data_IF_163677729148
#
_entry.id   IF_163677729148
#
_cell.length_a   1.000
_cell.length_b   1.000
_cell.length_c   1.000
_cell.angle_alpha   90.00
_cell.angle_beta   90.00
_cell.angle_gamma   90.00
#
_symmetry.space_group_name_H-M   'P 1'
#
loop_
_entity.id
_entity.type
_entity.pdbx_description
1 polymer ?
#
# COMPACT_ATOMS: atom_id res chain seq x y z
N UNK A 1 70.00 -39.12 -8.20
CA UNK A 1 68.68 -38.12 -8.65
C UNK A 1 67.57 -39.36 -8.59
N UNK A 2 66.37 -38.88 -7.83
CA UNK A 2 65.24 -39.76 -7.22
C UNK A 2 64.38 -40.25 -7.97
N UNK A 3 63.56 -41.14 -7.44
CA UNK A 3 63.06 -42.03 -7.39
C UNK A 3 61.47 -41.68 -7.82
N UNK A 4 61.33 -42.29 -9.27
CA UNK A 4 59.77 -42.14 -9.75
C UNK A 4 58.58 -42.50 -8.62
N UNK A 5 57.58 -41.77 -7.27
CA UNK A 5 56.84 -42.10 -7.10
C UNK A 5 55.27 -42.32 -7.95
N UNK A 6 54.67 -43.18 -7.54
CA UNK A 6 53.56 -43.78 -8.32
C UNK A 6 52.69 -43.19 -7.76
N UNK A 7 51.72 -42.14 -7.83
CA UNK A 7 50.31 -41.76 -8.10
C UNK A 7 49.81 -43.21 -7.30
N UNK A 8 48.77 -42.38 -6.24
CA UNK A 8 47.41 -43.08 -5.71
C UNK A 8 46.58 -43.08 -6.71
N UNK A 9 45.45 -44.47 -6.46
CA UNK A 9 44.41 -44.08 -7.35
C UNK A 9 43.38 -42.88 -6.71
N UNK A 10 42.46 -42.73 -7.54
CA UNK A 10 41.37 -41.74 -6.62
C UNK A 10 40.72 -43.13 -6.41
N UNK A 11 39.97 -43.17 -5.35
CA UNK A 11 38.95 -43.63 -4.94
C UNK A 11 37.43 -43.26 -5.55
N UNK A 12 36.75 -44.07 -5.66
CA UNK A 12 35.13 -43.90 -6.21
C UNK A 12 34.30 -42.85 -5.23
N UNK A 13 34.54 -41.52 -5.61
CA UNK A 13 33.53 -40.90 -5.50
C UNK A 13 32.26 -40.84 -5.83
N UNK A 14 31.14 -41.75 -5.28
CA UNK A 14 29.69 -41.69 -6.08
C UNK A 14 29.04 -40.04 -5.98
N UNK A 15 28.71 -39.51 -6.63
CA UNK A 15 28.21 -38.61 -6.69
C UNK A 15 26.76 -39.04 -6.62
N UNK A 16 26.47 -37.91 -5.53
CA UNK A 16 24.81 -38.41 -5.05
C UNK A 16 24.17 -37.54 -5.73
N UNK A 17 22.94 -37.82 -6.32
CA UNK A 17 22.29 -36.67 -7.22
C UNK A 17 21.55 -36.16 -6.09
N UNK A 18 21.10 -34.62 -5.74
CA UNK A 18 20.11 -33.97 -4.71
C UNK A 18 18.57 -34.30 -5.87
N UNK A 19 18.04 -35.07 -4.69
CA UNK A 19 16.76 -35.49 -4.79
C UNK A 19 15.77 -34.51 -4.96
N UNK A 20 14.80 -34.41 -6.10
CA UNK A 20 13.31 -33.66 -6.44
C UNK A 20 12.96 -33.41 -5.10
N UNK A 21 12.76 -31.87 -5.28
CA UNK A 21 11.46 -31.12 -5.18
C UNK A 21 10.10 -31.76 -5.21
N UNK A 22 9.71 -33.18 -4.72
CA UNK A 22 8.45 -33.62 -4.47
C UNK A 22 7.82 -33.13 -3.67
N UNK A 23 8.35 -33.15 -2.21
CA UNK A 23 7.32 -33.47 -0.82
C UNK A 23 6.80 -31.74 -1.06
N UNK A 24 6.71 -30.83 -1.51
CA UNK A 24 6.23 -29.67 -1.63
C UNK A 24 4.38 -29.59 -2.22
N UNK A 25 4.82 -30.25 -3.33
CA UNK A 25 3.48 -30.23 -4.43
C UNK A 25 2.33 -31.46 -3.99
N UNK A 26 2.63 -32.32 -2.69
CA UNK A 26 1.71 -32.25 -2.38
C UNK A 26 0.80 -32.31 -1.08
N UNK A 27 1.64 -31.09 -0.38
CA UNK A 27 0.99 -30.46 0.66
C UNK A 27 -0.36 -29.39 0.01
N UNK A 28 -0.38 -28.77 -1.38
CA UNK A 28 -1.50 -27.98 -2.03
C UNK A 28 -2.27 -28.86 -3.02
N UNK A 29 -2.81 -29.73 -2.90
CA UNK A 29 -3.96 -30.67 -3.46
C UNK A 29 -4.57 -31.06 -2.76
N UNK A 30 -4.47 -31.12 -1.54
CA UNK A 30 -5.57 -31.51 -0.68
C UNK A 30 -6.32 -30.50 0.29
N UNK A 31 -6.57 -29.33 0.06
CA UNK A 31 -7.48 -28.87 1.08
C UNK A 31 -8.42 -27.85 -0.66
N UNK A 32 -8.32 -28.56 -1.76
CA UNK A 32 -9.10 -27.68 -2.40
C UNK A 32 -10.49 -28.42 -2.68
N UNK A 33 -11.39 -27.98 -1.71
CA UNK A 33 -12.73 -28.14 -1.90
C UNK A 33 -13.53 -27.34 -3.09
N UNK A 34 -14.30 -28.30 -3.48
CA UNK A 34 -14.74 -27.62 -4.62
C UNK A 34 -15.92 -26.64 -4.08
N UNK A 35 -15.42 -25.40 -4.09
CA UNK A 35 -16.45 -24.81 -3.89
C UNK A 35 -17.67 -24.58 -5.07
N UNK A 36 -18.74 -24.33 -4.50
CA UNK A 36 -20.09 -24.10 -5.43
C UNK A 36 -19.90 -22.78 -6.39
N UNK A 37 -20.69 -23.09 -6.97
CA UNK A 37 -20.86 -21.63 -8.20
C UNK A 37 -21.50 -20.53 -7.28
N UNK A 38 -22.27 -20.80 -5.96
CA UNK A 38 -22.89 -19.95 -5.68
C UNK A 38 -22.08 -19.42 -4.50
N UNK A 39 -21.07 -20.06 -3.36
CA UNK A 39 -19.74 -19.86 -3.05
C UNK A 39 -18.73 -18.87 -3.96
N UNK A 40 -18.34 -19.04 -5.18
CA UNK A 40 -17.85 -18.31 -6.11
C UNK A 40 -18.45 -16.88 -6.28
N UNK A 41 -19.38 -17.06 -6.19
CA UNK A 41 -20.38 -15.09 -5.74
C UNK A 41 -20.53 -15.02 -4.89
N UNK A 42 -20.40 -15.58 -4.03
CA UNK A 42 -20.26 -14.57 -2.74
C UNK A 42 -18.90 -14.15 -2.28
N UNK A 43 -18.00 -14.32 -2.95
CA UNK A 43 -16.27 -14.06 -3.01
C UNK A 43 -16.71 -12.75 -4.05
N UNK A 44 -17.53 -12.47 -4.80
CA UNK A 44 -17.31 -11.11 -5.55
C UNK A 44 -18.34 -9.92 -5.07
N UNK A 45 -18.12 -10.41 -3.66
CA UNK A 45 -19.43 -9.37 -2.84
C UNK A 45 -18.03 -8.32 -1.48
N UNK A 46 -16.56 -8.25 -1.25
CA UNK A 46 -15.80 -7.18 -1.38
C UNK A 46 -15.31 -6.36 -1.66
N UNK A 47 -15.27 -5.29 -1.60
CA UNK A 47 -14.18 -4.12 -2.72
C UNK A 47 -13.23 -4.37 -2.68
N UNK A 48 -13.02 -5.06 -1.42
CA UNK A 48 -11.59 -5.27 -0.63
C UNK A 48 -11.10 -6.92 -1.28
N UNK A 49 -11.59 -8.34 -0.34
CA UNK A 49 -11.47 -8.79 -1.11
C UNK A 49 -11.93 -9.85 -2.20
N UNK A 50 -11.41 -9.30 -3.42
CA UNK A 50 -11.61 -9.96 -4.34
C UNK A 50 -9.85 -11.45 -4.32
N UNK A 51 -10.05 -12.29 -4.66
CA UNK A 51 -9.21 -13.56 -5.08
C UNK A 51 -7.81 -12.95 -5.70
N UNK A 52 -7.63 -11.82 -5.47
CA UNK A 52 -6.75 -10.76 -5.74
C UNK A 52 -5.48 -10.69 -4.93
N UNK A 53 -4.17 -11.34 -4.54
CA UNK A 53 -3.08 -10.81 -3.87
C UNK A 53 -2.96 -9.55 -3.12
N UNK A 54 -3.46 -8.80 -3.93
CA UNK A 54 -3.55 -7.32 -3.33
C UNK A 54 -5.13 -6.99 -3.16
N UNK A 55 -5.33 -7.15 -1.80
CA UNK A 55 -6.85 -7.18 -1.44
C UNK A 55 -7.47 -5.47 -1.54
N UNK A 56 -6.72 -4.52 -0.59
CA UNK A 56 -6.80 -3.26 -0.90
C UNK A 56 -6.00 -2.04 -0.64
N UNK A 57 -5.97 -1.27 -1.66
CA UNK A 57 -5.25 0.01 -1.06
C UNK A 57 -5.75 0.92 0.15
N UNK A 58 -5.41 0.47 0.95
CA UNK A 58 -5.80 1.51 2.38
C UNK A 58 -5.65 2.64 2.86
N UNK A 59 -4.56 2.94 2.84
CA UNK A 59 -4.40 4.26 2.95
C UNK A 59 -2.99 5.10 2.04
N UNK A 60 -3.00 6.18 1.75
CA UNK A 60 -2.05 7.37 1.43
C UNK A 60 -1.56 8.22 2.98
N UNK A 61 -0.07 7.99 2.58
CA UNK A 61 0.54 8.70 4.42
C UNK A 61 0.94 9.90 3.13
N UNK A 62 0.98 11.27 3.86
CA UNK A 62 1.04 12.70 3.38
C UNK A 62 1.73 13.06 4.65
N UNK A 63 2.74 13.56 5.04
CA UNK A 63 3.40 14.84 5.58
C UNK A 63 2.78 16.18 5.00
N UNK A 64 1.69 17.29 5.96
CA UNK A 64 1.55 18.73 5.34
C UNK A 64 2.46 19.61 5.63
N UNK A 65 3.31 19.49 6.39
CA UNK A 65 4.52 20.70 6.36
C UNK A 65 4.61 20.01 7.93
N UNK A 66 5.22 21.76 8.48
CA UNK A 66 5.24 22.05 9.93
C UNK A 66 3.74 22.60 10.09
N UNK A 67 3.06 22.68 10.54
CA UNK A 67 1.73 23.09 10.60
C UNK A 67 0.83 22.69 9.69
N UNK A 68 -0.33 22.46 10.92
CA UNK A 68 -1.90 22.19 10.59
C UNK A 68 -2.45 23.40 10.20
N UNK A 69 -3.11 24.20 8.95
CA UNK A 69 -3.67 25.00 8.58
C UNK A 69 -5.44 25.16 8.61
N UNK A 70 -6.12 25.66 8.81
CA UNK A 70 -7.18 25.57 8.69
C UNK A 70 -7.54 25.53 7.09
N UNK A 71 -6.72 25.96 6.27
CA UNK A 71 -6.67 25.17 4.54
C UNK A 71 -6.79 24.03 4.33
N UNK A 72 -5.79 23.61 5.03
CA UNK A 72 -6.01 22.26 4.71
C UNK A 72 -6.75 21.20 5.94
N UNK A 73 -6.96 22.09 7.03
CA UNK A 73 -8.33 20.76 7.48
C UNK A 73 -9.88 21.27 6.66
N UNK A 74 -9.95 22.26 6.74
CA UNK A 74 -11.21 22.77 5.15
C UNK A 74 -11.29 21.65 4.51
N UNK A 75 -10.45 21.45 3.38
CA UNK A 75 -9.94 20.88 2.43
C UNK A 75 -10.49 19.29 2.72
N UNK A 76 -9.51 18.58 3.24
CA UNK A 76 -10.39 17.31 3.76
C UNK A 76 -11.77 17.02 4.29
N UNK A 77 -12.27 17.50 5.45
CA UNK A 77 -13.14 17.71 6.17
C UNK A 77 -14.49 18.81 6.05
N UNK A 78 -14.29 19.91 5.19
CA UNK A 78 -15.66 20.21 4.79
C UNK A 78 -15.79 20.70 3.31
N UNK A 79 -14.39 20.58 2.41
CA UNK A 79 -14.77 20.64 1.13
C UNK A 79 -14.53 19.26 0.62
N UNK A 80 -13.78 17.98 0.91
CA UNK A 80 -13.56 16.62 0.43
C UNK A 80 -14.41 15.74 1.68
N UNK A 81 -15.30 16.62 2.60
CA UNK A 81 -15.95 16.04 3.49
C UNK A 81 -16.09 14.45 3.94
N UNK A 82 -14.69 14.29 4.40
CA UNK A 82 -13.80 13.26 4.73
C UNK A 82 -14.33 12.99 6.00
N UNK A 83 -14.81 11.78 6.75
CA UNK A 83 -15.07 11.62 8.26
C UNK A 83 -13.16 11.48 8.84
N UNK A 84 -13.82 12.34 10.18
CA UNK A 84 -12.16 12.87 10.96
C UNK A 84 -12.49 11.17 11.83
N UNK A 85 -10.84 10.68 11.80
CA UNK A 85 -10.62 9.06 12.47
C UNK A 85 -10.55 10.10 13.69
N UNK A 86 -11.62 9.38 14.91
CA UNK A 86 -11.41 9.42 16.42
C UNK A 86 -9.69 8.99 16.78
N UNK A 87 -9.71 8.00 16.35
CA UNK A 87 -8.46 7.47 16.90
C UNK A 87 -6.99 7.72 16.69
N UNK A 88 -7.02 8.94 15.82
CA UNK A 88 -5.94 10.43 15.30
C UNK A 88 -4.98 10.05 16.90
N UNK A 89 -5.52 11.00 18.14
CA UNK A 89 -4.80 11.25 19.59
C UNK A 89 -4.55 10.26 19.97
N UNK A 90 -5.21 8.72 19.90
CA UNK A 90 -4.28 7.70 20.41
C UNK A 90 -3.25 7.48 19.77
N UNK A 91 -3.25 6.94 18.76
CA UNK A 91 -2.33 6.88 17.63
C UNK A 91 -0.90 7.32 17.72
N UNK A 92 -1.03 9.12 17.76
CA UNK A 92 -0.15 9.62 18.37
C UNK A 92 0.52 9.38 19.72
N UNK A 93 -0.17 9.61 20.30
CA UNK A 93 0.74 9.54 21.75
C UNK A 93 1.07 8.28 21.61
N UNK A 94 0.83 6.65 20.95
CA UNK A 94 1.65 6.03 21.52
C UNK A 94 2.45 6.22 20.34
N UNK A 95 2.48 6.73 19.43
CA UNK A 95 3.63 7.28 18.15
C UNK A 95 4.84 7.59 18.76
N UNK A 96 4.75 8.89 20.00
CA UNK A 96 5.07 9.45 20.66
C UNK A 96 6.14 9.22 21.83
N UNK A 97 5.40 8.35 22.17
CA UNK A 97 5.52 7.32 23.50
C UNK A 97 7.05 6.35 22.83
N UNK A 98 6.99 5.94 21.89
CA UNK A 98 7.76 4.87 21.07
C UNK A 98 8.97 5.82 20.48
N UNK A 99 8.59 6.78 20.24
CA UNK A 99 10.23 7.82 19.81
C UNK A 99 10.49 8.30 21.12
N UNK A 100 9.83 8.35 22.35
CA UNK A 100 10.36 8.66 23.51
C UNK A 100 11.49 7.62 24.34
N UNK A 101 11.09 6.69 24.22
CA UNK A 101 11.77 5.29 24.30
C UNK A 101 13.14 5.52 23.84
N UNK A 102 13.27 5.93 22.66
CA UNK A 102 14.43 6.15 21.77
C UNK A 102 15.44 7.52 21.66
N UNK A 103 14.51 8.40 22.58
CA UNK A 103 15.22 9.84 23.17
C UNK A 103 14.89 10.72 21.47
N UNK A 104 14.20 10.26 20.87
CA UNK A 104 13.77 10.71 19.64
C UNK A 104 12.66 11.67 19.95
N UNK A 105 12.83 13.40 19.35
CA UNK A 105 11.70 14.01 19.33
C UNK A 105 10.26 13.87 18.85
N UNK A 106 9.26 13.94 19.41
CA UNK A 106 7.49 13.36 18.54
C UNK A 106 7.32 14.20 18.02
N UNK A 107 6.53 13.43 17.57
CA UNK A 107 5.84 14.36 16.37
C UNK A 107 4.56 15.03 16.51
N UNK A 108 4.70 16.36 16.24
CA UNK A 108 3.70 17.67 16.81
C UNK A 108 2.24 16.78 16.54
N UNK A 109 1.79 16.65 15.63
CA UNK A 109 0.54 15.94 15.30
C UNK A 109 0.63 14.67 14.64
N UNK A 110 -1.27 14.14 14.53
CA UNK A 110 -1.01 14.01 12.98
C UNK A 110 -2.74 13.98 13.02
N UNK A 111 -3.58 13.65 11.59
CA UNK A 111 -5.19 13.31 11.60
C UNK A 111 -5.13 12.85 10.60
N UNK A 112 -6.05 12.06 10.57
CA UNK A 112 -6.40 10.73 9.57
C UNK A 112 -7.84 11.09 9.23
N UNK A 113 -8.04 11.50 7.86
CA UNK A 113 -9.12 11.29 7.02
C UNK A 113 -9.82 10.05 6.16
N UNK A 114 -10.79 10.17 6.62
CA UNK A 114 -11.74 8.79 6.15
C UNK A 114 -12.49 8.85 4.65
N UNK A 115 -12.29 8.80 3.87
CA UNK A 115 -12.85 8.63 2.38
C UNK A 115 -13.25 7.00 1.87
N UNK A 116 -14.69 6.91 2.25
CA UNK A 116 -14.66 5.14 1.82
C UNK A 116 -14.43 4.53 3.26
N UNK A 117 -13.65 3.33 2.64
CA UNK A 117 -13.42 2.37 3.36
C UNK A 117 -11.53 2.47 3.40
N UNK A 118 -11.07 3.80 3.36
CA UNK A 118 -9.73 4.07 2.53
C UNK A 118 -9.55 5.53 3.75
N UNK A 119 -8.28 5.78 3.89
CA UNK A 119 -7.71 6.52 4.87
C UNK A 119 -6.78 7.86 3.94
N UNK A 120 -6.72 8.79 4.73
CA UNK A 120 -5.43 9.92 4.53
C UNK A 120 -4.62 9.76 5.67
N UNK A 121 -3.52 9.35 6.16
CA UNK A 121 -3.01 9.73 7.18
C UNK A 121 -1.68 10.88 6.83
N UNK A 122 -2.34 11.95 7.66
CA UNK A 122 -1.76 12.98 7.49
C UNK A 122 -0.83 13.58 8.68
N UNK A 123 0.71 14.14 8.52
CA UNK A 123 1.15 14.22 9.74
C UNK A 123 1.67 15.93 9.61
N UNK A 124 2.07 16.38 10.66
CA UNK A 124 2.58 17.34 10.55
C UNK A 124 3.68 17.77 12.32
N UNK A 125 4.36 18.37 11.88
CA UNK A 125 5.87 18.92 12.72
C UNK A 125 6.97 18.78 12.60
N UNK A 126 7.75 19.34 13.35
CA UNK A 126 8.83 19.53 13.54
C UNK A 126 9.71 17.76 14.41
N UNK A 127 10.25 17.11 13.25
CA UNK A 127 11.02 15.93 13.76
C UNK A 127 10.85 14.52 12.90
N UNK A 128 10.36 14.96 11.68
CA UNK A 128 10.42 14.31 10.49
C UNK A 128 11.66 14.37 9.80
N UNK A 129 12.11 15.55 9.30
CA UNK A 129 13.18 15.92 8.57
C UNK A 129 13.88 15.85 8.45
N UNK A 130 14.87 15.92 9.61
CA UNK A 130 16.57 15.50 9.58
C UNK A 130 16.90 14.42 9.51
N UNK A 131 16.19 13.60 9.96
CA UNK A 131 16.76 11.95 10.29
C UNK A 131 16.20 11.27 9.38
N UNK A 132 15.37 11.41 7.74
CA UNK A 132 14.49 10.68 7.22
C UNK A 132 15.18 11.34 5.88
N UNK A 133 15.64 12.55 5.77
CA UNK A 133 16.20 13.41 4.54
C UNK A 133 15.21 13.62 3.55
N UNK A 134 13.76 13.95 4.99
CA UNK A 134 12.13 13.87 4.00
C UNK A 134 11.97 15.41 3.99
N UNK A 135 11.48 16.22 2.66
CA UNK A 135 10.85 17.46 3.02
C UNK A 135 9.24 17.52 3.97
N UNK A 136 9.30 18.36 4.78
CA UNK A 136 8.67 18.40 5.82
C UNK A 136 6.89 18.51 5.23
N UNK A 137 6.60 19.27 3.80
CA UNK A 137 5.43 18.56 3.30
C UNK A 137 5.90 17.31 2.04
N UNK A 138 5.05 16.60 1.72
CA UNK A 138 4.91 15.94 0.95
C UNK A 138 3.93 15.82 -0.30
N UNK A 139 4.29 15.75 -1.49
CA UNK A 139 4.13 15.93 -2.75
C UNK A 139 3.89 14.20 -3.58
N UNK A 140 2.58 13.76 -3.25
CA UNK A 140 2.93 12.36 -3.80
C UNK A 140 2.90 12.72 -5.60
N UNK A 141 3.68 11.55 -6.49
CA UNK A 141 4.71 12.02 -7.62
C UNK A 141 3.27 11.35 -8.26
N UNK A 142 2.37 12.51 -8.86
CA UNK A 142 1.20 11.57 -9.61
C UNK A 142 0.41 12.36 -9.57
N UNK A 143 -0.96 11.69 -9.27
CA UNK A 143 -2.65 11.82 -9.30
C UNK A 143 -2.93 10.76 -8.65
N UNK A 144 -3.91 11.39 -7.72
CA UNK A 144 -4.97 10.47 -6.36
C UNK A 144 -6.16 10.76 -7.24
N UNK A 145 -6.98 9.54 -7.54
CA UNK A 145 -7.64 9.36 -8.29
C UNK A 145 -8.76 9.13 -7.06
N UNK A 146 -10.55 9.94 -7.18
CA UNK A 146 -11.34 9.58 -6.01
C UNK A 146 -12.68 9.06 -6.86
N UNK A 147 -12.87 8.42 -5.97
CA UNK A 147 -14.69 7.95 -6.58
C UNK A 147 -15.46 8.28 -5.79
N UNK A 148 -16.22 9.24 -6.55
CA UNK A 148 -17.53 10.17 -5.99
C UNK A 148 -19.30 9.79 -6.61
N UNK A 149 -19.97 9.61 -5.95
CA UNK A 149 -20.98 9.47 -6.53
C UNK A 149 -21.62 10.75 -7.15
N UNK A 150 -22.39 10.25 -8.02
CA UNK A 150 -22.60 11.32 -8.91
C UNK A 150 -23.63 12.07 -8.63
N UNK A 151 -24.79 11.95 -8.05
CA UNK A 151 -25.79 12.80 -7.05
C UNK A 151 -24.95 14.21 -6.39
N UNK A 152 -23.76 13.60 -5.75
CA UNK A 152 -23.02 14.58 -4.85
C UNK A 152 -22.30 15.06 -5.69
N UNK A 153 -21.65 14.70 -6.98
CA UNK A 153 -20.91 15.52 -7.72
C UNK A 153 -20.95 17.29 -7.77
N UNK A 154 -21.89 17.81 -8.37
CA UNK A 154 -22.37 19.24 -8.08
C UNK A 154 -21.92 20.03 -7.11
N UNK A 155 -22.70 19.63 -6.18
CA UNK A 155 -22.05 20.25 -4.44
C UNK A 155 -20.42 20.03 -4.15
N UNK A 156 -20.13 19.12 -4.67
CA UNK A 156 -18.29 18.83 -3.81
C UNK A 156 -17.83 20.18 -5.48
N UNK A 157 -18.03 20.41 -6.21
CA UNK A 157 -17.34 21.10 -7.30
C UNK A 157 -17.74 22.74 -7.08
N UNK A 158 -18.96 23.23 -6.35
CA UNK A 158 -19.10 24.12 -5.54
C UNK A 158 -18.04 24.39 -4.65
N UNK A 159 -18.14 23.88 -3.66
CA UNK A 159 -17.17 23.80 -2.24
C UNK A 159 -15.59 24.09 -2.73
N UNK A 160 -15.13 23.05 -3.61
CA UNK A 160 -13.77 23.30 -4.44
C UNK A 160 -13.70 24.47 -5.12
N UNK A 161 -14.73 24.98 -6.10
CA UNK A 161 -14.64 26.41 -6.35
C UNK A 161 -14.63 27.59 -5.34
N UNK A 162 -15.29 26.95 -4.39
CA UNK A 162 -15.41 28.57 -2.99
C UNK A 162 -14.10 28.61 -2.27
N UNK A 163 -13.45 26.99 -2.05
CA UNK A 163 -12.41 26.83 -1.05
C UNK A 163 -11.06 27.32 -2.35
N UNK A 164 -10.89 27.95 -3.58
CA UNK A 164 -10.13 28.06 -4.55
C UNK A 164 -9.49 27.26 -5.03
N UNK A 165 -10.01 25.94 -5.19
CA UNK A 165 -9.24 25.23 -6.26
C UNK A 165 -8.83 25.73 -7.32
N UNK A 166 -7.24 24.93 -7.78
CA UNK A 166 -6.63 25.13 -8.88
C UNK A 166 -7.07 24.31 -9.91
N UNK A 167 -7.86 24.06 -10.90
CA UNK A 167 -8.28 22.72 -11.55
C UNK A 167 -7.22 23.08 -12.56
N UNK A 168 -6.77 21.76 -13.05
CA UNK A 168 -5.71 21.81 -14.23
C UNK A 168 -6.48 20.55 -15.26
N UNK A 169 -7.78 20.32 -15.33
CA UNK A 169 -8.22 19.57 -16.34
C UNK A 169 -9.65 19.17 -15.85
N UNK A 170 -10.48 17.95 -16.52
CA UNK A 170 -11.90 18.00 -16.15
C UNK A 170 -11.80 17.28 -15.15
N UNK A 171 -12.04 17.67 -13.60
CA UNK A 171 -12.49 17.16 -12.83
C UNK A 171 -10.84 16.82 -11.77
N UNK A 172 -9.71 17.58 -12.69
CA UNK A 172 -8.60 17.33 -11.97
C UNK A 172 -8.18 18.60 -11.43
N UNK A 173 -7.58 18.53 -10.09
CA UNK A 173 -7.00 19.86 -9.31
C UNK A 173 -6.35 19.56 -8.37
N UNK A 174 -5.98 20.76 -7.59
CA UNK A 174 -4.56 20.76 -6.66
C UNK A 174 -5.13 20.75 -5.43
N UNK A 175 -4.90 19.80 -4.61
CA UNK A 175 -5.36 19.71 -2.85
C UNK A 175 -4.44 21.23 -2.38
N UNK A 176 -4.48 21.36 -1.18
CA UNK A 176 -3.48 22.40 -0.17
C UNK A 176 -1.77 21.97 -0.37
N UNK A 177 -1.33 20.79 -0.91
CA UNK A 177 0.14 21.16 -0.73
C UNK A 177 0.74 20.53 -2.46
N UNK A 178 -0.39 21.34 -3.48
CA UNK A 178 0.28 20.98 -4.56
C UNK A 178 0.40 19.08 -5.02
N UNK A 179 -0.29 18.17 -4.30
CA UNK A 179 -1.27 16.71 -4.38
C UNK A 179 -2.16 17.06 -5.65
N UNK A 180 -1.95 16.39 -6.62
CA UNK A 180 -3.29 16.31 -8.04
C UNK A 180 -4.17 15.22 -7.43
N UNK A 181 -5.27 15.80 -7.38
CA UNK A 181 -6.21 15.01 -7.46
C UNK A 181 -7.21 14.46 -8.56
N UNK A 182 -7.88 13.71 -9.12
CA UNK A 182 -8.84 13.27 -10.23
C UNK A 182 -9.92 13.00 -9.50
N UNK A 183 -11.27 13.39 -9.53
CA UNK A 183 -12.62 12.75 -9.96
C UNK A 183 -13.10 11.85 -10.67
N UNK A 184 -13.49 10.66 -10.38
CA UNK A 184 -14.34 9.96 -11.40
C UNK A 184 -15.44 9.46 -10.44
N UNK A 185 -16.53 9.99 -11.39
CA UNK A 185 -18.24 9.86 -11.13
C UNK A 185 -18.59 8.36 -11.13
N UNK A 186 -18.77 7.93 -10.06
CA UNK A 186 -19.01 6.40 -9.43
C UNK A 186 -20.09 6.24 -8.50
N UNK A 187 -21.13 5.48 -8.89
CA UNK A 187 -22.18 5.17 -7.56
C UNK A 187 -22.33 3.56 -7.07
N UNK A 188 -21.37 2.32 -7.41
CA UNK A 188 -20.94 1.29 -6.83
C UNK A 188 -19.34 0.93 -6.92
N UNK A 189 -18.80 2.11 -7.55
CA UNK A 189 -17.40 1.39 -7.59
C UNK A 189 -16.81 2.37 -6.22
N UNK A 190 -16.31 0.71 -5.38
CA UNK A 190 -16.08 1.10 -3.92
C UNK A 190 -17.35 1.51 -2.78
N UNK A 191 -18.19 1.05 -3.23
CA UNK A 191 -19.54 1.75 -1.98
C UNK A 191 -19.90 0.53 -1.20
N UNK A 192 -20.11 0.83 0.21
CA UNK A 192 -19.95 -0.22 1.02
C UNK A 192 -21.24 -1.32 0.83
N UNK A 193 -20.62 -2.14 1.67
CA UNK A 193 -21.54 -3.46 1.18
C UNK A 193 -23.14 -3.02 1.66
N UNK A 194 -23.93 -3.85 1.08
CA UNK A 194 -25.36 -3.34 1.21
C UNK A 194 -25.22 -3.98 2.89
N UNK A 195 -25.11 -5.06 3.52
CA UNK A 195 -25.00 -5.47 4.70
C UNK A 195 -23.97 -4.71 5.48
N UNK A 196 -22.93 -3.89 5.15
CA UNK A 196 -22.46 -3.08 5.99
C UNK A 196 -22.94 -2.58 7.24
N UNK A 197 -22.32 -3.03 8.74
CA UNK A 197 -22.86 -2.19 10.10
C UNK A 197 -21.68 -1.16 9.93
N UNK A 198 -21.52 -0.40 11.04
CA UNK A 198 -20.85 0.71 11.74
C UNK A 198 -19.42 -0.18 11.88
N UNK A 199 -19.16 -1.33 12.36
CA UNK A 199 -18.43 -1.81 12.70
C UNK A 199 -17.53 -2.23 11.14
N UNK A 200 -17.99 -2.79 10.77
CA UNK A 200 -17.38 -2.75 8.98
C UNK A 200 -16.83 -1.61 8.20
N UNK A 201 -17.01 -0.17 8.80
CA UNK A 201 -16.62 1.03 8.30
C UNK A 201 -15.12 1.46 9.48
N UNK A 202 -14.52 2.18 8.94
CA UNK A 202 -13.57 3.17 9.43
C UNK A 202 -14.31 4.12 10.54
N UNK A 203 -14.03 4.19 11.58
CA UNK A 203 -14.51 5.15 12.51
C UNK A 203 -14.68 6.75 12.29
N UNK A 204 -15.78 7.51 12.75
CA UNK A 204 -15.37 9.01 12.56
C UNK A 204 -16.67 9.35 11.76
N UNK A 205 -17.40 8.53 11.41
CA UNK A 205 -19.05 8.84 10.67
C UNK A 205 -18.66 8.17 8.77
N UNK A 206 -19.40 8.51 8.23
CA UNK A 206 -19.96 8.22 6.63
C UNK A 206 -18.83 9.79 6.24
N UNK A 207 -18.34 9.17 4.76
CA UNK A 207 -17.87 10.38 4.14
C UNK A 207 -18.48 10.83 2.87
N UNK A 208 -18.44 11.69 2.33
CA UNK A 208 -19.32 11.94 0.75
C UNK A 208 -18.84 11.03 -0.61
N UNK A 209 -17.41 11.16 -0.12
CA UNK A 209 -16.44 10.31 -1.69
C UNK A 209 -16.58 8.90 -1.32
N UNK A 210 -16.60 8.21 -1.91
CA UNK A 210 -16.59 7.01 -1.87
C UNK A 210 -15.59 6.33 -1.86
N UNK A 211 -14.05 6.89 -2.37
CA UNK A 211 -12.86 6.39 -1.90
C UNK A 211 -11.74 6.47 -2.73
N UNK A 212 -10.91 5.96 -2.75
CA UNK A 212 -9.40 6.23 -3.36
C UNK A 212 -9.26 4.95 -4.62
N UNK A 213 -10.10 5.40 -5.66
CA UNK A 213 -9.84 4.65 -6.80
C UNK A 213 -8.72 3.98 -7.57
N UNK A 214 -7.88 5.01 -8.05
CA UNK A 214 -6.19 4.58 -8.20
C UNK A 214 -5.21 5.82 -7.27
N UNK A 215 -3.94 5.30 -7.40
CA UNK A 215 -2.77 6.10 -7.74
C UNK A 215 -2.17 6.22 -8.28
N UNK A 216 -2.43 7.41 -9.24
CA UNK A 216 -1.15 7.05 -10.18
C UNK A 216 -0.17 7.47 -10.06
N UNK A 217 1.13 7.09 -10.58
CA UNK A 217 2.32 8.00 -10.23
C UNK A 217 2.91 7.65 -11.02
N UNK A 218 3.88 9.00 -11.85
CA UNK A 218 4.54 9.30 -12.17
C UNK A 218 6.06 8.77 -12.36
N UNK A 219 6.28 7.80 -13.52
CA UNK A 219 7.35 6.72 -13.32
C UNK A 219 8.47 7.04 -14.65
N UNK A 220 10.00 6.77 -14.31
CA UNK A 220 11.09 7.27 -15.34
C UNK A 220 10.54 6.10 -16.65
N UNK A 221 11.09 6.46 -17.87
CA UNK A 221 10.88 5.83 -18.66
C UNK A 221 11.48 4.77 -18.77
N UNK A 222 11.00 3.36 -19.88
CA UNK A 222 11.70 2.39 -19.79
C UNK A 222 11.43 1.32 -18.77
N UNK A 223 10.79 1.99 -17.18
CA UNK A 223 10.56 1.00 -15.59
C UNK A 223 9.42 0.39 -15.94
N UNK A 224 8.23 0.27 -17.13
CA UNK A 224 6.78 -0.21 -16.72
C UNK A 224 6.65 -1.81 -16.33
N UNK A 225 7.79 -2.33 -17.80
CA UNK A 225 7.61 -3.51 -17.46
C UNK A 225 8.13 -4.17 -16.28
N UNK A 226 9.51 -3.35 -15.62
CA UNK A 226 10.25 -3.99 -14.22
C UNK A 226 9.26 -3.88 -13.53
N UNK A 227 8.61 -2.30 -13.30
CA UNK A 227 7.37 -2.52 -11.97
C UNK A 227 6.40 -3.10 -12.29
N UNK A 228 5.97 -3.90 -12.94
CA UNK A 228 4.83 -4.49 -13.56
C UNK A 228 5.22 -5.83 -12.84
N UNK A 229 6.65 -6.47 -13.46
CA UNK A 229 7.02 -7.86 -12.69
C UNK A 229 7.67 -8.07 -11.12
N UNK A 230 7.32 -6.64 -10.81
CA UNK A 230 7.78 -6.68 -9.24
C UNK A 230 6.59 -6.91 -8.26
N UNK A 231 5.75 -6.54 -9.03
CA UNK A 231 4.49 -6.68 -8.36
C UNK A 231 3.54 -7.61 -8.22
N UNK A 232 3.95 -8.98 -10.07
CA UNK A 232 3.49 -10.26 -10.58
C UNK A 232 4.78 -10.92 -9.60
N UNK A 233 5.92 -10.81 -9.45
CA UNK A 233 6.56 -11.53 -8.63
C UNK A 233 6.99 -11.59 -7.35
N UNK A 234 6.73 -10.86 -6.52
CA UNK A 234 6.70 -10.58 -5.44
C UNK A 234 5.45 -11.21 -4.65
N UNK A 235 3.88 -10.11 -5.31
CA UNK A 235 3.19 -10.93 -4.79
C UNK A 235 1.98 -11.13 -5.37
N UNK A 236 2.48 -11.90 -6.39
CA UNK A 236 1.30 -12.89 -7.01
C UNK A 236 0.24 -11.54 -7.71
N UNK A 237 0.59 -10.41 -7.83
CA UNK A 237 -0.38 -9.27 -8.44
C UNK A 237 -0.60 -9.69 -9.75
N UNK A 238 -2.12 -9.12 -10.02
CA UNK A 238 -2.40 -9.07 -11.52
C UNK A 238 -1.53 -7.61 -12.29
N UNK A 239 -1.02 -7.70 -12.89
CA UNK A 239 -0.18 -7.01 -13.32
C UNK A 239 -0.09 -6.15 -14.96
N UNK A 240 -0.55 -5.43 -15.61
CA UNK A 240 -0.19 -5.42 -17.17
C UNK A 240 0.33 -4.46 -17.69
N UNK A 241 1.56 -4.42 -18.60
CA UNK A 241 2.37 -3.46 -18.64
C UNK A 241 1.92 -3.18 -20.14
N UNK A 242 1.66 -2.30 -20.49
CA UNK A 242 1.71 -1.90 -21.98
C UNK A 242 2.04 -0.19 -22.39
N UNK A 243 2.24 0.32 -23.66
CA UNK A 243 2.22 1.55 -23.90
C UNK A 243 3.28 2.70 -22.84
N UNK A 244 4.19 2.30 -22.53
CA UNK A 244 4.80 3.14 -20.91
C UNK A 244 4.02 3.43 -19.99
N UNK A 245 3.14 1.90 -19.72
CA UNK A 245 2.06 2.13 -18.31
C UNK A 245 2.30 0.38 -17.69
N UNK A 246 2.28 0.69 -16.31
CA UNK A 246 2.06 -0.81 -15.55
C UNK A 246 1.01 -0.27 -14.95
N UNK A 247 -0.37 -1.14 -14.47
CA UNK A 247 -1.30 -0.87 -14.05
C UNK A 247 -1.20 -2.62 -12.97
N UNK A 248 -1.43 -2.27 -12.13
CA UNK A 248 -1.49 -3.48 -10.79
C UNK A 248 -2.89 -3.37 -10.28
N UNK A 249 -3.97 -4.11 -10.75
CA UNK A 249 -4.97 -4.46 -9.56
C UNK A 249 -4.89 -4.10 -8.21
N UNK A 250 -6.03 -3.96 -7.28
CA UNK A 250 -5.85 -3.89 -6.28
C UNK A 250 -7.45 -4.43 -6.02
N UNK A 251 -7.95 -5.11 -4.69
CA UNK A 251 -9.32 -5.72 -4.25
C UNK A 251 -9.90 -5.28 -5.91
N UNK A 252 -11.20 -5.47 -5.83
CA UNK A 252 -11.98 -5.68 -6.88
C UNK A 252 -12.25 -4.45 -8.01
N UNK A 253 -11.84 -3.49 -7.88
CA UNK A 253 -12.13 -1.94 -8.11
C UNK A 253 -10.88 -0.81 -8.19
N UNK A 254 -9.52 -1.71 -7.44
CA UNK A 254 -8.41 -0.20 -7.33
C UNK A 254 -7.54 -0.35 -8.42
N UNK A 255 -6.70 0.17 -8.48
CA UNK A 255 -5.44 0.18 -8.63
C UNK A 255 -3.97 1.00 -8.86
N UNK A 256 -3.20 0.58 -8.33
CA UNK A 256 -1.52 1.50 -8.55
C UNK A 256 -1.12 1.45 -10.25
N UNK A 257 -1.09 2.50 -10.62
CA UNK A 257 -0.83 3.18 -12.50
C UNK A 257 0.46 3.39 -12.20
N UNK A 258 1.33 3.17 -12.57
CA UNK A 258 2.81 3.25 -12.77
C UNK A 258 2.72 4.02 -14.21
N UNK A 259 3.12 5.41 -14.68
CA UNK A 259 2.86 5.61 -16.14
C UNK A 259 3.77 6.46 -17.03
N UNK A 260 4.99 6.03 -17.22
CA UNK A 260 6.18 6.34 -17.95
C UNK A 260 6.28 8.02 -17.97
N UNK A 261 6.75 8.88 -17.73
CA UNK A 261 7.08 10.56 -18.06
C UNK A 261 8.15 11.04 -17.74
N UNK A 262 8.58 11.90 -18.77
CA UNK A 262 10.64 12.54 -18.39
C UNK A 262 10.62 13.43 -17.11
N UNK A 263 10.20 13.66 -16.99
CA UNK A 263 10.11 14.39 -16.07
C UNK A 263 9.81 13.97 -14.72
N UNK A 264 10.27 13.10 -13.58
CA UNK A 264 9.87 12.36 -12.60
C UNK A 264 10.25 13.39 -11.68
N UNK A 265 9.47 13.74 -10.42
CA UNK A 265 9.79 14.08 -9.09
C UNK A 265 11.19 13.42 -8.21
N UNK A 266 11.78 13.95 -7.58
CA UNK A 266 12.08 12.84 -6.42
C UNK A 266 11.60 12.17 -5.32
N UNK A 267 11.60 11.32 -4.78
CA UNK A 267 11.13 10.71 -3.79
C UNK A 267 11.23 11.32 -2.65
N UNK A 268 10.16 11.97 -1.81
CA UNK A 268 9.86 12.70 -0.55
C UNK A 268 9.40 11.58 0.67
N UNK A 269 9.11 10.36 0.68
CA UNK A 269 8.85 9.78 1.63
C UNK A 269 7.37 9.55 1.83
N UNK A 270 6.64 9.78 0.76
CA UNK A 270 4.90 9.56 0.78
C UNK A 270 4.69 7.60 0.94
N UNK A 271 4.13 7.01 1.30
CA UNK A 271 3.83 5.90 1.36
C UNK A 271 2.50 5.20 1.14
N UNK A 272 1.94 4.32 0.53
CA UNK A 272 0.90 3.64 0.64
C UNK A 272 1.00 2.62 1.52
N UNK A 273 -0.46 2.70 2.09
CA UNK A 273 -0.79 1.06 2.57
C UNK A 273 -1.51 0.28 1.89
N UNK A 274 -1.35 -1.12 1.41
CA UNK A 274 -1.97 -2.39 1.00
C UNK A 274 -2.44 -3.18 1.95
N UNK A 275 -3.41 -3.71 1.98
CA UNK A 275 -3.83 -5.31 2.39
C UNK A 275 -3.72 -6.03 1.51
N UNK A 276 -3.44 -7.07 1.50
CA UNK A 276 -2.92 -8.18 0.80
C UNK A 276 -3.43 -9.49 1.99
N UNK A 277 -3.20 -10.73 0.55
CA UNK A 277 -3.64 -12.47 1.38
C UNK A 277 -2.75 -12.74 2.22
N UNK A 278 -2.67 -13.45 2.99
CA UNK A 278 -2.29 -14.31 3.84
C UNK A 278 -1.01 -15.50 3.42
N UNK A 279 -1.00 -15.62 1.60
CA UNK A 279 -0.46 -16.28 1.25
C UNK A 279 0.57 -15.67 0.61
N UNK A 280 -0.02 -14.16 0.21
CA UNK A 280 0.86 -12.86 -0.48
C UNK A 280 1.64 -12.49 0.59
N UNK A 281 1.35 -12.20 1.70
CA UNK A 281 1.92 -11.70 2.96
C UNK A 281 3.19 -12.30 2.77
N UNK A 282 3.03 -13.92 3.34
CA UNK A 282 4.26 -14.65 3.41
C UNK A 282 5.22 -14.91 2.03
N UNK A 283 4.63 -14.78 1.42
CA UNK A 283 5.16 -14.96 -0.08
C UNK A 283 6.41 -14.03 -0.51
N UNK A 284 5.06 -12.44 -0.44
CA UNK A 284 6.10 -11.33 -0.73
C UNK A 284 7.34 -10.68 0.18
N UNK A 285 7.25 -11.22 1.75
CA UNK A 285 7.87 -11.35 2.68
C UNK A 285 9.41 -11.95 2.49
N UNK A 286 9.23 -13.71 1.78
CA UNK A 286 9.95 -14.27 1.82
C UNK A 286 11.04 -13.49 0.50
N UNK A 287 10.06 -13.80 -0.91
CA UNK A 287 10.66 -13.07 -2.05
C UNK A 287 11.90 -11.74 -1.74
N UNK A 288 10.79 -10.87 -0.82
CA UNK A 288 11.73 -9.29 -0.79
C UNK A 288 12.79 -9.71 0.71
N UNK A 289 12.68 -10.64 1.20
CA UNK A 289 13.90 -10.91 2.29
C UNK A 289 15.21 -11.62 1.30
N UNK A 290 14.99 -12.62 0.78
CA UNK A 290 15.92 -12.92 -0.25
C UNK A 290 16.74 -11.99 -1.12
N UNK A 291 16.47 -10.67 -1.39
CA UNK A 291 16.72 -9.68 -2.02
C UNK A 291 17.09 -8.70 -1.46
N UNK A 292 16.81 -8.81 0.01
CA UNK A 292 17.39 -8.05 0.63
C UNK A 292 16.70 -6.40 0.77
N UNK A 293 15.27 -6.72 0.42
CA UNK A 293 14.40 -5.22 0.07
C UNK A 293 13.49 -5.17 1.05
N UNK A 294 13.78 -5.68 2.71
CA UNK A 294 12.49 -5.81 3.85
C UNK A 294 12.98 -4.44 4.27
N UNK A 295 12.23 -3.27 4.21
CA UNK A 295 12.64 -2.15 5.11
C UNK A 295 11.98 -1.75 6.07
N UNK A 296 12.76 -1.26 7.50
CA UNK A 296 12.58 -0.79 8.25
C UNK A 296 12.47 0.76 8.07
N UNK A 297 11.67 1.00 8.34
CA UNK A 297 11.23 2.53 8.20
C UNK A 297 11.51 3.63 10.07
N UNK A 298 12.27 3.99 9.98
CA UNK A 298 12.65 4.96 11.17
C UNK A 298 11.86 5.67 11.60
N UNK A 299 10.90 5.80 11.28
CA UNK A 299 9.77 6.74 11.72
C UNK A 299 8.48 5.83 12.74
N UNK A 300 8.96 4.56 12.60
CA UNK A 300 7.83 3.94 13.04
C UNK A 300 9.13 2.93 13.93
N UNK A 301 9.64 2.77 14.82
CA UNK A 301 10.72 2.34 15.29
C UNK A 301 10.35 1.51 16.51
N UNK A 302 8.93 1.26 16.91
CA UNK A 302 8.58 0.35 17.51
C UNK A 302 8.32 -1.26 16.59
N UNK A 303 8.47 -1.06 14.85
CA UNK A 303 8.31 -1.92 14.65
C UNK A 303 9.53 -2.70 14.27
N UNK A 304 9.68 -3.85 13.97
CA UNK A 304 11.32 -4.83 13.26
C UNK A 304 10.58 -5.30 12.26
N UNK A 305 11.30 -6.48 11.43
CA UNK A 305 10.85 -6.96 9.95
C UNK A 305 12.01 -7.83 9.61
N UNK A 306 13.02 -8.30 11.02
CA UNK A 306 14.00 -8.96 10.70
C UNK A 306 13.47 -9.98 10.53
N UNK A 307 12.61 -10.83 11.01
CA UNK A 307 12.12 -12.13 10.70
C UNK A 307 10.43 -12.36 9.74
N UNK A 308 9.81 -13.35 9.42
CA UNK A 308 8.46 -13.63 9.15
C UNK A 308 7.71 -13.34 10.14
N UNK A 309 8.30 -13.76 11.48
CA UNK A 309 7.58 -13.89 12.29
C UNK A 309 7.41 -12.46 13.29
N UNK A 310 8.28 -11.76 13.13
CA UNK A 310 8.59 -10.45 13.77
C UNK A 310 7.59 -9.79 12.83
N UNK A 311 7.48 -9.48 11.46
CA UNK A 311 6.49 -9.46 10.34
C UNK A 311 4.71 -9.68 10.87
N UNK A 312 4.87 -11.18 11.29
CA UNK A 312 3.23 -11.53 11.00
C UNK A 312 3.07 -11.15 13.01
N UNK A 313 3.74 -10.65 14.24
CA UNK A 313 3.51 -9.95 15.25
C UNK A 313 2.82 -9.00 15.21
N UNK A 314 3.31 -8.20 14.21
CA UNK A 314 2.70 -6.99 13.62
C UNK A 314 1.85 -6.86 12.69
N UNK A 315 1.75 -8.08 11.93
CA UNK A 315 0.66 -8.30 10.88
C UNK A 315 0.97 -7.73 9.93
N UNK A 316 2.00 -7.07 9.26
CA UNK A 316 3.01 -5.74 8.80
C UNK A 316 4.42 -5.96 8.48
N UNK A 317 4.84 -5.74 7.30
CA UNK A 317 6.20 -5.60 6.54
C UNK A 317 5.95 -4.47 5.87
N UNK A 318 7.44 -3.81 5.66
CA UNK A 318 7.56 -2.61 4.35
C UNK A 318 8.32 -2.81 3.53
N UNK A 319 8.75 -2.59 2.04
CA UNK A 319 9.43 -2.29 1.40
C UNK A 319 9.23 -1.05 0.52
N UNK A 320 10.30 -0.18 0.16
CA UNK A 320 10.51 1.00 -0.42
C UNK A 320 11.11 1.20 -1.73
N UNK A 321 12.26 0.08 -2.10
CA UNK A 321 12.64 -0.35 -3.67
C UNK A 321 12.00 -1.17 -4.29
N UNK A 322 11.60 -0.85 -5.46
CA UNK A 322 10.77 -1.38 -6.44
C UNK A 322 12.01 -1.90 -7.55
N UNK A 323 12.46 -2.95 -7.26
CA UNK A 323 13.57 -3.49 -8.16
C UNK A 323 13.19 -4.67 -9.14
N UNK A 324 14.16 -4.19 -10.44
CA UNK A 324 14.16 -5.51 -11.82
C UNK A 324 14.34 -6.83 -10.97
N UNK A 325 14.88 -7.95 -12.16
CA UNK A 325 14.97 -8.96 -11.83
C UNK A 325 16.38 -9.00 -11.83
N UNK A 326 16.98 -8.33 -12.32
CA UNK A 326 18.52 -7.35 -11.90
C UNK A 326 18.70 -7.11 -10.86
N UNK A 327 17.98 -6.88 -10.13
CA UNK A 327 17.91 -6.01 -8.68
C UNK A 327 18.50 -4.57 -8.81
N UNK A 328 18.29 -4.07 -9.89
CA UNK A 328 18.63 -2.45 -9.88
C UNK A 328 16.96 -2.08 -9.58
N UNK A 329 17.61 -1.07 -8.71
CA UNK A 329 15.99 -0.18 -8.30
C UNK A 329 15.76 0.31 -9.40
N UNK A 330 14.17 0.19 -9.79
CA UNK A 330 13.82 1.45 -10.48
C UNK A 330 12.65 2.34 -10.90
N UNK A 331 12.46 1.95 -9.27
CA UNK A 331 11.17 3.15 -8.62
C UNK A 331 11.28 3.14 -7.12
N UNK A 332 11.34 4.13 -6.32
CA UNK A 332 11.03 4.10 -4.68
C UNK A 332 9.79 4.55 -4.48
N UNK A 333 8.90 3.66 -3.64
CA UNK A 333 7.77 4.17 -3.36
C UNK A 333 7.48 3.40 -1.90
N UNK A 334 6.71 3.57 -0.66
CA UNK A 334 7.02 2.53 0.71
C UNK A 334 5.32 2.11 0.42
N UNK A 335 5.76 1.08 0.93
CA UNK A 335 4.54 -0.05 0.71
C UNK A 335 4.31 -0.53 2.33
N UNK A 336 3.53 0.24 2.59
CA UNK A 336 3.02 -0.59 4.31
C UNK A 336 1.76 -1.82 3.88
N UNK A 337 2.73 -2.99 3.77
CA UNK A 337 1.87 -4.43 3.46
C UNK A 337 1.44 -4.98 4.81
N UNK A 338 0.50 -5.07 4.73
CA UNK A 338 -1.02 -5.60 6.09
C UNK A 338 -1.49 -7.03 5.76
N UNK A 339 -1.51 -7.82 6.16
CA UNK A 339 -2.87 -8.99 6.53
C UNK A 339 -4.14 -7.75 6.80
N UNK A 340 -4.97 -8.98 6.56
CA UNK A 340 -6.49 -8.45 7.34
C UNK A 340 -6.32 -8.84 8.73
N UNK A 341 -5.83 -9.35 8.89
CA UNK A 341 -5.68 -9.56 11.07
C UNK A 341 -5.17 -8.25 11.53
N UNK A 342 -4.30 -7.33 10.79
CA UNK A 342 -3.88 -6.57 11.39
C UNK A 342 -4.62 -5.57 12.64
N UNK A 343 -4.94 -4.68 12.88
CA UNK A 343 -5.28 -4.22 13.88
C UNK A 343 -6.30 -2.64 13.36
N UNK A 344 -5.83 -2.23 12.18
CA UNK A 344 -6.44 -1.43 11.44
C UNK A 344 -7.86 -2.16 10.27
N UNK A 345 -7.70 -3.43 10.04
CA UNK A 345 -8.11 -3.34 8.88
C UNK A 345 -9.56 -3.53 9.82
N UNK A 346 -10.69 -2.80 8.96
CA UNK A 346 -12.03 -3.09 9.22
C UNK A 346 -12.55 -3.96 8.75
N UNK A 347 -14.26 -4.85 8.84
CA UNK A 347 -14.60 -5.57 7.80
C UNK A 347 -14.08 -6.74 8.58
N UNK A 348 -13.53 -6.66 9.81
CA UNK A 348 -12.84 -8.18 9.93
C UNK A 348 -13.82 -9.51 10.31
N UNK A 349 -15.17 -9.01 10.06
CA UNK A 349 -16.35 -10.20 10.40
C UNK A 349 -16.55 -10.64 8.73
N UNK A 350 -16.18 -10.17 7.74
CA UNK A 350 -15.88 -10.56 6.12
C UNK A 350 -14.49 -11.65 5.83
N UNK A 351 -13.63 -11.83 6.72
CA UNK A 351 -12.23 -12.40 6.61
C UNK A 351 -12.47 -13.38 7.53
N UNK A 352 -13.35 -13.65 8.52
CA UNK A 352 -13.68 -15.09 9.27
C UNK A 352 -14.54 -15.64 8.50
N UNK A 353 -15.04 -15.38 7.55
CA UNK A 353 -16.00 -16.41 6.53
C UNK A 353 -15.42 -17.61 5.74
N UNK A 354 -13.77 -16.56 5.66
CA UNK A 354 -13.13 -17.46 4.18
C UNK A 354 -12.22 -18.73 4.51
N UNK A 355 -11.77 -18.43 6.45
CA UNK A 355 -11.20 -19.86 7.52
C UNK A 355 -11.80 -20.77 7.96
#
# INVERSE_FOLDING_TARGET
MPRKRKQPSESNRTYKTPAPMRLLVLATTALARKTTREEQHAIAALPTVSGNPLVSLEHINLSSGDKWSERVDAFYFDVLRCARDPRSPAVLARTNSARAKQNRPGVANQSWANIGFQQFHLLFGDGLDDEMNQPPQQRLRGEIVLAWPRSKMKGLYARLAEWGASFTGIGTFEGPFGNRFRLVAADELLAPLPDATADDLPPGGDSEGLGILAVRFDAPRGTSGAICEFYSSVFGATAEAGAGRCVVSVGAAQTLEFVEADDVAAYDGHHIALYVDGAAFVRGYAALKARGLVFENRRFLQFTYGTLADAMKHDEFRVKDIAGNDNQIVYELEHEVRTLRHPGFVAKRWTRQEL
#
